data_IF_410923346419
#
_entry.id   IF_410923346419
#
_cell.length_a   1.000
_cell.length_b   1.000
_cell.length_c   1.000
_cell.angle_alpha   90.00
_cell.angle_beta   90.00
_cell.angle_gamma   90.00
#
_symmetry.space_group_name_H-M   'P 1'
#
loop_
_entity.id
_entity.type
_entity.pdbx_description
1 polymer ?
#
# COMPACT_ATOMS: atom_id res chain seq x y z
N UNK A 1 -5.47 8.28 -10.86
CA UNK A 1 -4.89 8.31 -9.93
C UNK A 1 -4.99 6.90 -10.08
N UNK A 2 -3.78 6.35 -9.61
CA UNK A 2 -3.39 5.12 -9.34
C UNK A 2 -3.12 4.73 -7.57
N UNK A 3 -3.79 3.35 -7.49
CA UNK A 3 -3.07 2.62 -6.32
C UNK A 3 -3.12 1.45 -6.05
N UNK A 4 -1.89 1.01 -6.15
CA UNK A 4 -1.63 -0.36 -5.77
C UNK A 4 -1.48 -0.94 -4.48
N UNK A 5 -2.34 -2.08 -3.97
CA UNK A 5 -2.29 -2.92 -2.58
C UNK A 5 -1.65 -4.29 -3.14
N UNK A 6 -1.05 -4.59 -1.81
CA UNK A 6 -0.02 -5.56 -1.58
C UNK A 6 -0.14 -6.53 -0.81
N UNK A 7 -0.68 -7.74 -0.06
CA UNK A 7 -0.76 -8.57 1.20
C UNK A 7 -0.93 -10.02 0.80
N UNK A 8 -0.15 -10.76 0.96
CA UNK A 8 -0.14 -11.81 0.66
C UNK A 8 -1.17 -13.19 0.96
N UNK A 9 -1.78 -12.25 1.90
CA UNK A 9 -3.26 -12.46 2.71
C UNK A 9 -4.03 -12.30 1.88
N UNK A 10 -5.01 -13.59 1.12
CA UNK A 10 -6.03 -13.32 0.06
C UNK A 10 -7.42 -12.27 0.60
N UNK A 11 -7.49 -12.43 2.05
CA UNK A 11 -8.85 -12.09 3.05
C UNK A 11 -8.29 -10.48 3.48
N UNK A 12 -6.77 -10.62 3.68
CA UNK A 12 -6.80 -9.39 4.16
C UNK A 12 -6.60 -8.21 2.85
N UNK A 13 -6.26 -8.85 1.35
CA UNK A 13 -5.99 -8.52 0.17
C UNK A 13 -7.75 -7.99 -0.17
N UNK A 14 -8.35 -8.34 0.16
CA UNK A 14 -9.79 -8.13 -0.41
C UNK A 14 -10.92 -7.38 0.39
N UNK A 15 -10.10 -7.29 2.20
CA UNK A 15 -10.66 -5.97 2.94
C UNK A 15 -10.37 -4.83 2.82
N UNK A 16 -8.56 -5.01 2.32
CA UNK A 16 -8.46 -3.64 2.15
C UNK A 16 -8.93 -3.09 0.54
N UNK A 17 -9.16 -3.92 -0.42
CA UNK A 17 -9.63 -3.72 -1.45
C UNK A 17 -11.01 -2.99 -1.70
N UNK A 18 -11.73 -3.88 -0.81
CA UNK A 18 -13.51 -3.24 -0.72
C UNK A 18 -13.25 -1.68 0.04
N UNK A 19 -12.37 -1.40 1.51
CA UNK A 19 -12.60 0.01 1.77
C UNK A 19 -11.82 0.77 0.51
N UNK A 20 -10.90 0.87 -0.31
CA UNK A 20 -10.50 1.68 -1.20
C UNK A 20 -11.53 1.60 -2.03
N UNK A 21 -11.93 0.88 -2.44
CA UNK A 21 -13.07 0.86 -3.73
C UNK A 21 -14.68 1.48 -2.97
N UNK A 22 -14.66 1.60 -1.86
CA UNK A 22 -15.68 2.42 -0.77
C UNK A 22 -15.19 3.84 -0.70
N UNK A 23 -14.30 4.12 -1.00
CA UNK A 23 -13.21 5.38 -1.56
C UNK A 23 -13.13 5.93 -2.65
N UNK A 24 -13.33 5.30 -3.34
CA UNK A 24 -13.31 6.01 -4.57
C UNK A 24 -14.52 5.93 -5.19
N UNK A 25 -15.51 5.04 -4.68
CA UNK A 25 -17.28 5.47 -4.62
C UNK A 25 -17.64 7.26 -4.37
N UNK A 26 -16.86 7.29 -3.41
CA UNK A 26 -17.16 8.91 -2.51
C UNK A 26 -16.07 9.99 -3.61
N UNK A 27 -15.42 9.16 -3.96
CA UNK A 27 -14.21 10.58 -4.35
C UNK A 27 -14.03 9.87 -5.67
N UNK A 28 -15.54 9.98 -6.29
CA UNK A 28 -15.03 9.63 -7.92
C UNK A 28 -14.14 10.82 -8.90
N UNK A 29 -14.22 11.91 -8.11
CA UNK A 29 -13.67 13.29 -9.15
C UNK A 29 -12.09 12.52 -9.01
N UNK A 30 -11.65 11.51 -8.85
CA UNK A 30 -10.20 11.61 -8.59
C UNK A 30 -10.12 10.08 -9.50
N UNK A 31 -10.74 9.65 -9.79
CA UNK A 31 -10.67 8.40 -11.11
C UNK A 31 -9.71 7.45 -10.14
N UNK A 32 -9.82 6.88 -9.51
CA UNK A 32 -9.06 6.00 -8.73
C UNK A 32 -8.85 4.72 -9.49
N UNK A 33 -7.57 4.36 -9.79
CA UNK A 33 -7.60 3.02 -10.86
C UNK A 33 -6.83 1.75 -9.50
N UNK A 34 -7.77 1.00 -9.24
CA UNK A 34 -6.61 0.13 -8.07
C UNK A 34 -6.38 -1.50 -8.70
N UNK A 35 -4.81 -1.90 -8.25
CA UNK A 35 -4.50 -3.03 -8.82
C UNK A 35 -3.99 -3.64 -7.27
N UNK A 36 -4.17 -4.36 -7.63
CA UNK A 36 -3.99 -5.38 -5.99
C UNK A 36 -2.97 -7.03 -6.42
N UNK A 37 -2.34 -7.06 -5.21
CA UNK A 37 -0.70 -8.01 -5.54
C UNK A 37 -0.93 -8.95 -4.91
N UNK A 38 -1.11 -10.24 -4.60
CA UNK A 38 -1.10 -11.30 -3.13
C UNK A 38 0.23 -11.77 -4.03
N UNK A 39 1.21 -11.18 -4.44
CA UNK A 39 2.39 -11.54 -4.52
C UNK A 39 3.57 -10.66 -4.98
N UNK A 40 4.09 -10.21 -4.19
CA UNK A 40 5.17 -8.93 -3.92
C UNK A 40 5.76 -8.98 -5.29
N UNK A 41 6.40 -10.12 -6.53
CA UNK A 41 7.40 -10.18 -6.45
C UNK A 41 5.98 -9.04 -8.21
N UNK A 42 5.13 -9.78 -8.44
CA UNK A 42 4.09 -9.01 -9.45
C UNK A 42 3.73 -7.55 -8.96
N UNK A 43 4.09 -7.10 -7.92
CA UNK A 43 3.87 -5.99 -8.10
C UNK A 43 5.29 -5.44 -8.56
N UNK A 44 6.31 -5.68 -7.88
CA UNK A 44 7.56 -4.76 -8.38
C UNK A 44 7.74 -4.86 -10.16
N UNK A 45 7.45 -6.12 -10.44
CA UNK A 45 7.40 -5.96 -11.92
C UNK A 45 5.94 -5.05 -12.73
N UNK A 46 5.41 -5.01 -12.26
CA UNK A 46 3.95 -3.74 -12.42
C UNK A 46 4.97 -2.33 -12.22
N UNK A 47 5.28 -2.26 -11.12
CA UNK A 47 5.95 -0.69 -10.71
C UNK A 47 7.54 -0.85 -12.43
N UNK A 48 8.38 -1.75 -12.66
CA UNK A 48 9.22 -1.53 -13.45
C UNK A 48 8.22 -1.43 -14.52
N UNK A 49 7.26 -1.94 -15.42
CA UNK A 49 6.56 -1.52 -16.55
C UNK A 49 6.03 -0.13 -16.45
N UNK A 50 5.39 0.17 -15.43
CA UNK A 50 4.19 1.66 -15.51
C UNK A 50 4.77 2.07 -14.63
N UNK A 51 5.34 1.84 -13.88
CA UNK A 51 6.02 2.95 -13.29
C UNK A 51 5.28 3.21 -11.63
N UNK A 52 5.52 3.47 -10.51
CA UNK A 52 5.56 3.60 -9.36
C UNK A 52 3.54 4.38 -9.19
N UNK A 53 2.94 4.01 -8.13
CA UNK A 53 1.60 4.45 -7.84
C UNK A 53 1.56 5.72 -7.23
N UNK A 54 0.24 6.87 -7.39
CA UNK A 54 0.56 7.67 -6.48
C UNK A 54 0.28 7.22 -5.20
N UNK A 55 -0.23 6.13 -4.62
CA UNK A 55 -1.04 5.32 -3.37
C UNK A 55 -0.69 4.24 -3.45
N UNK A 56 0.63 4.24 -2.62
CA UNK A 56 1.12 2.10 -2.30
C UNK A 56 0.35 1.79 -1.15
N UNK A 57 -0.11 0.65 -0.68
CA UNK A 57 -0.86 0.35 0.47
C UNK A 57 -0.43 -1.51 0.28
N UNK A 58 1.34 -1.29 1.79
CA UNK A 58 1.66 -2.33 1.56
C UNK A 58 1.88 -3.13 3.03
N UNK A 59 1.02 -4.31 3.02
CA UNK A 59 1.66 -5.31 4.46
C UNK A 59 3.38 -5.37 3.98
N UNK A 60 4.39 -5.35 5.25
CA UNK A 60 5.16 -5.71 5.42
C UNK A 60 5.92 -7.01 5.20
N UNK A 61 5.29 -8.18 6.21
CA UNK A 61 6.08 -9.62 6.31
C UNK A 61 5.30 -10.50 5.22
N UNK A 62 5.66 -10.46 4.07
CA UNK A 62 5.33 -11.31 2.81
C UNK A 62 6.54 -12.15 2.89
N UNK A 63 6.10 -13.61 2.30
CA UNK A 63 7.07 -14.52 1.71
C UNK A 63 7.99 -13.68 0.67
N UNK A 64 9.14 -14.23 0.93
CA UNK A 64 10.58 -13.70 -0.49
C UNK A 64 10.69 -12.04 -0.47
N UNK A 65 9.93 -10.98 -0.24
CA UNK A 65 10.26 -9.73 -0.18
C UNK A 65 9.03 -8.52 0.95
N UNK A 66 9.88 -8.49 1.86
CA UNK A 66 9.49 -7.32 2.61
C UNK A 66 8.90 -6.30 1.90
N UNK A 67 7.71 -6.03 2.72
CA UNK A 67 7.12 -4.60 2.00
C UNK A 67 7.80 -3.37 2.06
N UNK A 68 9.12 -3.00 3.11
CA UNK A 68 9.74 -2.07 3.06
C UNK A 68 10.58 -1.99 1.91
N UNK A 69 10.95 -3.13 1.54
CA UNK A 69 11.70 -3.23 0.37
C UNK A 69 10.78 -2.67 -0.95
N UNK A 70 9.32 -3.10 -1.05
CA UNK A 70 9.18 -2.81 -1.85
C UNK A 70 9.06 -1.44 -1.90
N UNK A 71 8.90 -0.80 -0.71
CA UNK A 71 8.59 0.45 -0.62
C UNK A 71 10.03 1.61 -0.57
N UNK A 72 11.31 0.97 -0.76
CA UNK A 72 13.01 1.77 -1.06
C UNK A 72 12.32 1.69 -2.81
N UNK A 73 12.10 0.60 -3.39
CA UNK A 73 11.77 0.56 -4.76
C UNK A 73 11.05 2.10 -5.61
N UNK A 74 10.21 2.28 -4.73
CA UNK A 74 9.01 2.79 -5.10
C UNK A 74 9.61 4.00 -4.98
N UNK A 75 10.15 4.57 -3.84
CA UNK A 75 10.86 5.52 -3.75
C UNK A 75 12.14 6.03 -4.53
N UNK A 76 12.53 5.25 -5.11
CA UNK A 76 14.02 5.40 -6.02
C UNK A 76 13.26 5.70 -7.43
N UNK A 77 11.64 5.25 -7.81
CA UNK A 77 11.61 5.82 -8.85
C UNK A 77 10.39 6.77 -8.77
N UNK A 78 9.97 7.17 -7.45
CA UNK A 78 8.95 8.34 -7.55
C UNK A 78 9.21 9.34 -6.74
N UNK A 79 10.67 9.82 -6.12
CA UNK A 79 11.52 10.59 -5.64
C UNK A 79 10.31 11.14 -4.77
N UNK A 80 9.99 10.62 -3.39
CA UNK A 80 8.70 10.60 -2.34
C UNK A 80 7.59 11.10 -3.22
N UNK A 81 7.01 11.17 -4.21
CA UNK A 81 5.62 11.17 -4.89
C UNK A 81 4.60 10.33 -4.77
N UNK A 82 4.81 9.30 -4.36
CA UNK A 82 4.04 8.49 -3.60
C UNK A 82 3.87 8.36 -2.56
N UNK A 83 2.31 8.29 -1.80
CA UNK A 83 1.69 8.18 -0.32
C UNK A 83 2.17 6.86 -0.27
N UNK A 84 3.17 5.83 1.01
CA UNK A 84 3.04 4.66 1.16
C UNK A 84 2.35 4.34 2.65
N UNK A 85 1.81 4.09 2.76
CA UNK A 85 1.05 3.31 3.60
C UNK A 85 1.65 1.83 4.22
N UNK A 86 1.60 1.28 4.98
CA UNK A 86 2.20 0.10 5.60
C UNK A 86 0.63 -0.69 6.42
N UNK A 87 0.39 -1.19 6.25
CA UNK A 87 -0.47 -2.28 7.23
C UNK A 87 -0.04 -3.66 7.46
N UNK A 88 0.25 -3.73 8.80
CA UNK A 88 1.26 -5.36 9.00
C UNK A 88 0.23 -5.77 10.53
N UNK A 89 1.05 -6.84 11.29
CA UNK A 89 1.08 -7.05 12.36
C UNK A 89 2.21 -6.92 13.07
N UNK A 90 2.86 -7.00 12.78
CA UNK A 90 4.01 -5.88 13.39
C UNK A 90 4.52 -4.22 14.01
N UNK A 91 5.12 -4.31 14.63
CA UNK A 91 5.69 -3.13 15.40
C UNK A 91 6.87 -2.84 14.69
N UNK A 92 7.60 -3.96 14.61
CA UNK A 92 9.15 -3.97 14.64
C UNK A 92 9.70 -3.14 13.38
N UNK A 93 9.16 -2.70 12.53
CA UNK A 93 9.41 -2.03 11.55
C UNK A 93 8.70 -0.48 11.08
N UNK A 94 8.74 0.07 12.22
CA UNK A 94 8.39 1.82 12.06
C UNK A 94 9.68 2.72 12.45
N UNK A 95 9.59 2.05 12.62
CA UNK A 95 11.80 3.30 12.41
C UNK A 95 12.11 3.11 11.20
N UNK A 96 12.20 2.32 10.65
CA UNK A 96 12.21 1.83 9.14
C UNK A 96 11.61 2.47 8.21
N UNK A 97 9.81 2.39 8.58
CA UNK A 97 8.67 3.08 7.86
C UNK A 97 9.21 4.98 8.13
N UNK A 98 9.51 5.14 9.19
CA UNK A 98 9.30 6.40 9.15
C UNK A 98 10.95 6.71 8.52
N UNK A 99 11.84 6.14 8.63
CA UNK A 99 12.91 6.43 7.56
C UNK A 99 12.45 6.69 5.97
N UNK A 100 11.95 6.18 5.60
CA UNK A 100 10.95 5.61 4.38
C UNK A 100 10.20 6.82 4.05
N UNK A 101 10.27 7.72 4.93
CA UNK A 101 9.01 8.49 4.91
C UNK A 101 7.63 8.24 4.40
N UNK A 102 7.18 7.51 5.14
CA UNK A 102 5.66 6.42 4.79
C UNK A 102 4.57 7.66 5.53
N UNK A 103 3.73 7.22 4.82
CA UNK A 103 2.40 8.38 5.22
C UNK A 103 2.20 8.04 6.77
N UNK A 104 1.81 6.44 6.56
CA UNK A 104 1.16 5.96 7.98
C UNK A 104 1.76 4.49 8.33
N UNK A 105 1.31 4.37 9.23
CA UNK A 105 1.44 2.72 10.01
C UNK A 105 0.79 2.50 10.40
N UNK A 106 -0.58 1.31 10.07
CA UNK A 106 -1.79 0.60 10.61
C UNK A 106 -0.91 -0.86 10.99
N UNK A 107 -1.46 -0.42 12.58
CA UNK A 107 -1.43 -2.34 12.76
C UNK A 107 -2.43 -2.88 12.54
N UNK A 108 -2.52 -4.37 12.40
CA UNK A 108 -3.68 -5.35 12.06
C UNK A 108 -4.10 -5.93 14.01
N UNK A 109 -5.21 -5.77 13.89
CA UNK A 109 -6.27 -5.53 13.16
C UNK A 109 -6.81 -3.93 13.17
N UNK A 110 -6.82 -3.21 11.96
CA UNK A 110 -7.18 -1.63 12.10
C UNK A 110 -8.63 -2.15 11.69
N UNK A 111 -9.57 -0.54 12.08
CA UNK A 111 -10.91 0.08 11.79
C UNK A 111 -10.98 0.16 10.28
N UNK A 112 -11.54 -0.17 9.70
CA UNK A 112 -12.26 0.45 7.89
C UNK A 112 -12.00 2.24 8.28
N UNK A 113 -12.37 3.21 9.08
CA UNK A 113 -12.41 4.07 9.57
C UNK A 113 -11.11 4.46 9.64
N UNK A 114 -10.34 4.12 10.11
CA UNK A 114 -8.76 4.11 10.56
C UNK A 114 -8.40 4.29 8.69
N UNK A 115 -8.94 3.14 8.28
CA UNK A 115 -7.64 3.23 7.06
C UNK A 115 -8.10 4.08 5.80
N UNK A 116 -9.76 4.77 6.25
CA UNK A 116 -10.63 5.96 5.41
C UNK A 116 -9.66 6.94 5.89
N UNK A 117 -9.74 6.91 7.37
CA UNK A 117 -8.78 8.94 7.60
C UNK A 117 -7.24 8.57 6.97
N UNK A 118 -6.67 7.57 6.67
CA UNK A 118 -5.22 7.79 6.13
C UNK A 118 -5.38 8.27 4.63
N UNK A 119 -6.62 7.23 3.96
CA UNK A 119 -6.76 8.12 2.30
C UNK A 119 -7.28 9.38 2.04
N UNK A 120 -7.95 9.80 3.56
CA UNK A 120 -7.57 11.47 3.14
C UNK A 120 -6.78 11.94 3.53
#
# INVERSE_FOLDING_TARGET
>A
MNIMICDDQKDELENMKQIVLEYAAVHSELFLEVKCFSNPFDMLEEIGKSGAPDIALLDICMPGVLGTEIAREIKSKSEDSTDIIFLTTSSDFAVEAFALHANDYLKKPYTKERLLDTLD
#
